data_IF_076701705479
#
_entry.id   IF_076701705479
#
_cell.length_a   1.000
_cell.length_b   1.000
_cell.length_c   1.000
_cell.angle_alpha   90.00
_cell.angle_beta   90.00
_cell.angle_gamma   90.00
#
_symmetry.space_group_name_H-M   'P 1'
#
loop_
_entity.id
_entity.type
_entity.pdbx_description
1 polymer ?
#
# COMPACT_ATOMS: atom_id res chain seq x y z
N UNK A 1 -25.03 18.22 -80.69
CA UNK A 1 -25.26 17.20 -81.46
C UNK A 1 -25.25 15.85 -80.60
N UNK A 2 -25.37 14.79 -80.62
CA UNK A 2 -25.65 13.56 -80.48
C UNK A 2 -25.82 13.35 -78.70
N UNK A 3 -26.54 12.96 -78.66
CA UNK A 3 -27.63 11.27 -78.26
C UNK A 3 -26.71 10.62 -77.03
N UNK A 4 -27.47 10.65 -76.06
CA UNK A 4 -28.35 9.69 -75.52
C UNK A 4 -27.69 7.62 -74.82
N UNK A 5 -28.69 7.92 -73.92
CA UNK A 5 -28.74 6.67 -73.19
C UNK A 5 -28.03 5.82 -72.94
N UNK A 6 -27.85 4.91 -71.69
CA UNK A 6 -28.60 3.61 -71.08
C UNK A 6 -27.65 2.91 -69.88
N UNK A 7 -28.67 1.85 -69.17
CA UNK A 7 -28.20 1.38 -68.52
C UNK A 7 -27.38 1.69 -66.95
N UNK A 8 -28.01 1.34 -65.64
CA UNK A 8 -29.04 -0.36 -65.42
C UNK A 8 -28.79 -0.05 -64.24
N UNK A 9 -29.22 -0.96 -63.40
CA UNK A 9 -29.13 -1.53 -61.91
C UNK A 9 -28.38 -2.05 -61.77
N UNK A 10 -27.85 -2.63 -60.91
CA UNK A 10 -27.46 -4.15 -60.03
C UNK A 10 -27.26 -3.09 -58.72
N UNK A 11 -28.05 -4.21 -57.76
CA UNK A 11 -28.40 -4.47 -56.20
C UNK A 11 -27.05 -5.47 -56.04
N UNK A 12 -26.18 -4.52 -54.89
CA UNK A 12 -25.39 -5.79 -54.47
C UNK A 12 -25.11 -5.35 -53.16
N UNK A 13 -26.01 -5.26 -51.88
CA UNK A 13 -25.93 -5.66 -50.90
C UNK A 13 -24.22 -6.05 -50.13
N UNK A 14 -23.10 -5.44 -49.48
CA UNK A 14 -22.69 -5.97 -48.80
C UNK A 14 -21.29 -5.29 -48.45
N UNK A 15 -20.90 -4.64 -47.46
CA UNK A 15 -20.10 -3.89 -46.08
C UNK A 15 -20.59 -2.27 -46.39
N UNK A 16 -21.59 -2.56 -45.43
CA UNK A 16 -21.75 -1.49 -44.06
C UNK A 16 -21.94 -2.92 -43.15
N UNK A 17 -20.91 -3.40 -42.02
CA UNK A 17 -20.88 -4.32 -41.16
C UNK A 17 -19.42 -4.10 -40.63
N UNK A 18 -18.65 -3.02 -40.49
CA UNK A 18 -17.67 -2.76 -39.89
C UNK A 18 -17.22 -1.48 -39.26
N UNK A 19 -18.70 -1.01 -38.46
CA UNK A 19 -18.39 0.57 -37.88
C UNK A 19 -18.77 0.09 -36.63
N UNK A 20 -18.47 -0.81 -36.57
CA UNK A 20 -18.13 -0.91 -34.34
C UNK A 20 -17.48 -1.88 -33.61
N UNK A 21 -15.98 -1.68 -34.72
CA UNK A 21 -15.01 -2.18 -33.75
C UNK A 21 -13.64 -1.32 -34.20
N UNK A 22 -13.94 -0.13 -33.39
CA UNK A 22 -12.60 1.02 -33.53
C UNK A 22 -13.32 2.25 -32.20
N UNK A 23 -14.15 1.47 -31.99
CA UNK A 23 -14.56 2.90 -30.47
C UNK A 23 -14.37 1.94 -29.36
N UNK A 24 -12.53 2.06 -29.11
CA UNK A 24 -12.51 1.26 -27.36
C UNK A 24 -10.84 1.13 -27.61
N UNK A 25 -9.71 2.03 -27.40
CA UNK A 25 -8.58 2.05 -27.49
C UNK A 25 -8.01 3.53 -26.98
N UNK A 26 -8.93 4.43 -26.93
CA UNK A 26 -8.17 6.02 -26.42
C UNK A 26 -8.41 5.79 -25.15
N UNK A 27 -7.80 5.61 -24.16
CA UNK A 27 -7.92 6.39 -22.70
C UNK A 27 -6.24 6.44 -22.36
N UNK A 28 -5.55 6.86 -23.00
CA UNK A 28 -4.02 6.79 -22.41
C UNK A 28 -3.70 8.29 -23.24
N UNK A 29 -4.87 9.51 -22.42
CA UNK A 29 -4.59 11.29 -22.46
C UNK A 29 -3.36 11.17 -21.61
N UNK A 30 -2.05 11.04 -22.36
CA UNK A 30 -0.65 12.10 -21.91
C UNK A 30 -1.38 13.52 -21.55
N UNK A 31 -1.88 14.02 -20.27
CA UNK A 31 -1.53 15.42 -20.08
C UNK A 31 -0.56 16.02 -21.00
N UNK A 32 -1.12 17.08 -21.54
CA UNK A 32 -0.04 17.63 -22.74
C UNK A 32 1.29 18.37 -22.22
N UNK A 33 2.41 18.09 -22.95
CA UNK A 33 3.82 18.32 -22.77
C UNK A 33 3.80 19.89 -21.90
N UNK A 34 4.22 20.40 -20.89
CA UNK A 34 4.66 21.77 -20.50
C UNK A 34 5.55 22.27 -21.23
N UNK A 35 5.09 22.95 -21.79
CA UNK A 35 5.83 24.29 -22.54
C UNK A 35 7.32 24.44 -21.72
N UNK A 36 8.15 23.66 -22.14
CA UNK A 36 9.58 23.94 -21.94
C UNK A 36 10.11 22.76 -20.87
N UNK A 37 11.06 23.06 -20.89
CA UNK A 37 11.77 21.60 -19.53
C UNK A 37 11.31 22.04 -18.03
N UNK A 38 10.24 21.79 -17.82
CA UNK A 38 9.76 22.04 -16.59
C UNK A 38 10.88 21.38 -15.14
N UNK A 39 11.32 21.46 -13.86
CA UNK A 39 11.98 21.33 -13.02
C UNK A 39 11.44 20.41 -12.29
N UNK A 40 11.93 19.08 -12.05
CA UNK A 40 11.20 17.82 -11.74
C UNK A 40 11.11 18.32 -9.88
N UNK A 41 9.95 17.85 -9.44
CA UNK A 41 9.55 18.34 -8.19
C UNK A 41 8.66 17.14 -7.87
N UNK A 42 8.43 17.02 -6.45
CA UNK A 42 7.08 16.28 -5.80
C UNK A 42 6.88 14.77 -5.99
N UNK A 43 8.28 13.51 -5.63
CA UNK A 43 8.14 12.46 -6.06
C UNK A 43 6.83 12.39 -4.97
N UNK A 44 5.44 11.22 -5.53
CA UNK A 44 4.68 10.67 -4.50
C UNK A 44 5.01 9.38 -4.61
N UNK A 45 4.63 8.52 -3.79
CA UNK A 45 5.03 7.02 -3.73
C UNK A 45 3.43 6.82 -2.94
N UNK A 46 2.87 5.65 -3.59
CA UNK A 46 1.55 5.03 -3.04
C UNK A 46 1.95 4.44 -1.32
N UNK A 47 0.96 4.81 -0.24
CA UNK A 47 1.16 4.52 1.04
C UNK A 47 0.12 2.82 0.93
N UNK A 48 0.96 2.02 1.94
CA UNK A 48 0.34 1.16 2.22
C UNK A 48 0.11 0.14 1.71
N UNK A 49 1.41 -0.10 0.59
CA UNK A 49 1.76 -0.94 -0.63
C UNK A 49 3.27 -1.44 -0.88
N UNK A 50 3.41 -2.37 -0.67
CA UNK A 50 4.72 -3.56 -0.71
C UNK A 50 5.11 -2.93 -2.14
N UNK A 51 4.32 -2.74 -3.23
CA UNK A 51 4.52 -2.39 -4.43
C UNK A 51 3.80 -1.22 -4.71
N UNK A 52 4.37 -0.37 -4.66
CA UNK A 52 3.86 1.27 -4.97
C UNK A 52 3.89 1.76 -6.08
N UNK A 53 2.94 2.40 -6.46
CA UNK A 53 2.79 3.59 -7.71
C UNK A 53 3.81 4.48 -7.21
N UNK A 54 4.65 5.16 -8.09
CA UNK A 54 5.54 5.79 -8.06
C UNK A 54 4.95 7.17 -8.86
N UNK A 55 4.82 8.57 -8.73
CA UNK A 55 4.11 9.30 -9.51
C UNK A 55 5.17 10.83 -8.97
N UNK A 56 4.97 11.18 -10.26
CA UNK A 56 6.25 12.62 -9.93
C UNK A 56 5.81 13.70 -10.56
N UNK A 57 5.82 15.03 -10.59
CA UNK A 57 6.13 16.63 -11.65
C UNK A 57 7.05 16.71 -12.32
N UNK A 58 6.98 17.25 -13.05
CA UNK A 58 7.96 18.34 -14.50
C UNK A 58 8.37 17.20 -15.26
N UNK A 59 6.88 16.23 -15.80
CA UNK A 59 7.57 15.62 -17.46
C UNK A 59 7.81 14.26 -16.90
N UNK A 60 8.41 13.93 -18.67
CA UNK A 60 9.00 12.11 -18.38
C UNK A 60 10.30 12.79 -18.03
N UNK A 61 10.92 11.59 -18.04
CA UNK A 61 12.28 11.10 -16.93
C UNK A 61 12.51 10.20 -18.34
N UNK A 62 13.89 9.70 -18.12
CA UNK A 62 14.83 8.48 -18.93
C UNK A 62 15.11 7.60 -17.32
N UNK A 63 15.22 7.86 -16.19
CA UNK A 63 15.77 7.07 -15.33
C UNK A 63 14.74 7.19 -14.06
N UNK A 64 13.85 6.44 -13.48
CA UNK A 64 13.76 6.16 -12.22
C UNK A 64 14.51 4.76 -11.49
N UNK A 65 15.44 5.32 -10.45
CA UNK A 65 16.06 4.30 -9.59
C UNK A 65 15.55 4.83 -7.94
N UNK A 66 15.96 3.47 -6.99
CA UNK A 66 15.47 3.27 -5.85
C UNK A 66 16.29 3.28 -5.20
N UNK A 67 17.67 3.36 -4.14
CA UNK A 67 17.81 2.87 -2.99
C UNK A 67 17.60 2.62 -1.88
N UNK A 68 17.77 1.49 -1.35
CA UNK A 68 17.97 1.29 0.15
C UNK A 68 18.59 2.55 1.05
N UNK A 69 17.94 3.12 2.25
CA UNK A 69 18.79 4.08 3.12
C UNK A 69 17.72 5.44 2.81
N UNK A 70 19.22 6.29 3.05
CA UNK A 70 18.55 7.64 2.73
C UNK A 70 19.38 8.45 1.15
N UNK A 71 20.16 7.72 0.59
CA UNK A 71 21.32 8.47 -0.79
C UNK A 71 20.80 7.26 -2.11
N UNK A 72 20.87 8.18 -2.60
CA UNK A 72 20.74 7.84 -4.15
C UNK A 72 22.16 8.08 -4.77
N UNK A 73 22.48 6.80 -5.45
CA UNK A 73 23.42 5.62 -5.71
C UNK A 73 23.74 4.93 -7.24
N UNK A 74 24.63 5.09 -7.81
CA UNK A 74 24.79 3.71 -8.73
C UNK A 74 25.75 2.95 -8.24
N UNK A 75 25.03 1.61 -7.35
CA UNK A 75 26.18 1.02 -5.85
C UNK A 75 25.14 -0.13 -5.52
N UNK A 76 25.61 -0.88 -4.96
CA UNK A 76 25.24 -1.98 -4.06
C UNK A 76 23.56 -2.04 -3.16
N UNK A 77 23.35 -0.75 -2.89
CA UNK A 77 22.16 -0.28 -2.37
C UNK A 77 20.85 -0.08 -3.28
N UNK A 78 21.49 -0.30 -4.55
CA UNK A 78 20.26 0.05 -5.26
C UNK A 78 19.18 -1.26 -5.34
N UNK A 79 17.67 -0.83 -5.47
CA UNK A 79 16.67 -1.89 -5.07
C UNK A 79 15.73 -2.01 -6.49
N UNK A 80 15.76 -0.73 -7.05
CA UNK A 80 15.99 -0.61 -8.41
C UNK A 80 16.25 0.36 -9.38
N UNK A 81 16.65 -0.28 -10.49
CA UNK A 81 16.95 0.84 -11.44
C UNK A 81 16.41 0.52 -12.93
N UNK A 82 15.54 1.60 -13.47
CA UNK A 82 14.74 1.41 -14.36
C UNK A 82 15.32 2.35 -15.31
N UNK A 83 15.74 2.04 -17.11
CA UNK A 83 16.39 3.15 -17.61
C UNK A 83 15.48 3.09 -18.78
N UNK A 84 15.02 4.13 -19.90
CA UNK A 84 14.71 4.27 -20.68
C UNK A 84 15.39 5.57 -21.63
N UNK A 85 15.82 5.61 -22.71
CA UNK A 85 15.97 6.17 -23.70
C UNK A 85 14.80 7.42 -24.36
N UNK A 86 15.52 9.08 -24.31
CA UNK A 86 14.47 9.94 -24.80
C UNK A 86 13.83 10.57 -24.42
N UNK A 87 13.56 10.35 -22.60
CA UNK A 87 12.89 11.05 -21.22
C UNK A 87 11.72 10.48 -21.86
N UNK A 88 11.53 8.63 -21.77
CA UNK A 88 10.29 8.03 -22.11
C UNK A 88 9.71 7.30 -21.17
N UNK A 89 10.24 7.62 -19.96
CA UNK A 89 9.11 7.21 -18.67
C UNK A 89 8.26 7.94 -18.31
N UNK A 90 6.52 7.45 -18.08
CA UNK A 90 5.70 8.01 -17.56
C UNK A 90 5.62 7.53 -16.68
N UNK A 91 4.97 8.48 -15.66
CA UNK A 91 4.23 7.95 -14.27
C UNK A 91 2.68 7.67 -14.62
N UNK A 92 2.01 6.95 -13.56
CA UNK A 92 2.82 6.39 -12.61
C UNK A 92 3.39 5.13 -13.17
N UNK A 93 4.80 4.40 -12.74
CA UNK A 93 5.33 3.32 -12.67
C UNK A 93 5.57 2.41 -11.09
N UNK A 94 4.85 1.45 -11.20
CA UNK A 94 4.32 0.44 -10.12
C UNK A 94 5.67 -0.36 -9.91
N UNK A 95 6.19 0.04 -8.55
CA UNK A 95 7.75 -1.19 -8.38
C UNK A 95 7.24 -2.32 -8.60
N UNK A 96 8.51 -2.94 -9.12
CA UNK A 96 8.74 -4.10 -9.65
C UNK A 96 8.14 -4.41 -11.66
N UNK A 97 7.57 -3.52 -11.94
CA UNK A 97 7.07 -3.67 -13.20
C UNK A 97 7.89 -3.03 -13.62
N UNK A 98 8.56 -3.74 -15.15
CA UNK A 98 9.37 -3.33 -15.77
C UNK A 98 8.01 -2.33 -17.37
N UNK A 99 8.07 -0.97 -17.14
CA UNK A 99 7.28 -0.54 -18.39
C UNK A 99 7.90 -0.46 -19.76
N UNK A 100 7.24 -0.32 -21.03
CA UNK A 100 7.13 -1.17 -22.28
C UNK A 100 8.07 -0.03 -22.34
N UNK A 101 9.25 -0.81 -23.35
CA UNK A 101 10.87 -0.14 -23.70
C UNK A 101 11.72 0.19 -22.96
N UNK A 102 11.17 -0.30 -21.93
CA UNK A 102 12.91 0.67 -20.73
C UNK A 102 13.41 -1.30 -20.47
N UNK A 103 14.45 -0.69 -20.11
CA UNK A 103 15.32 -1.63 -19.23
C UNK A 103 15.69 -1.69 -17.83
N UNK A 104 15.67 -2.64 -17.19
CA UNK A 104 16.09 -2.93 -15.72
C UNK A 104 17.89 -3.10 -16.02
N UNK A 105 18.33 -1.87 -15.07
CA UNK A 105 19.68 -2.24 -15.09
C UNK A 105 20.20 -1.76 -13.63
N UNK A 106 19.32 -2.80 -12.89
CA UNK A 106 19.72 -2.81 -11.60
C UNK A 106 21.27 -3.85 -11.24
N UNK A 107 21.16 -4.65 -11.91
CA UNK A 107 22.25 -5.39 -11.69
C UNK A 107 23.57 -5.02 -12.31
N UNK A 108 23.30 -4.19 -13.26
CA UNK A 108 24.75 -3.56 -13.71
C UNK A 108 25.52 -2.80 -12.81
N UNK A 109 24.96 -2.31 -12.36
CA UNK A 109 25.20 -1.42 -11.25
C UNK A 109 25.93 -2.16 -9.24
N UNK A 110 25.66 -3.33 -9.79
CA UNK A 110 25.66 -4.19 -7.88
C UNK A 110 24.55 -3.98 -7.19
N UNK A 111 23.04 -3.46 -7.63
CA UNK A 111 22.21 -3.88 -6.83
C UNK A 111 21.16 -5.32 -6.92
N UNK A 112 20.45 -5.73 -6.37
CA UNK A 112 19.28 -6.88 -6.53
C UNK A 112 18.00 -6.02 -6.01
N UNK A 113 17.04 -6.84 -7.11
CA UNK A 113 15.84 -6.13 -7.19
C UNK A 113 14.84 -7.32 -6.20
N UNK A 114 14.19 -6.84 -5.32
CA UNK A 114 13.44 -7.91 -4.64
C UNK A 114 12.05 -8.17 -5.01
N UNK A 115 11.36 -9.10 -4.92
CA UNK A 115 10.18 -9.17 -5.36
C UNK A 115 8.92 -8.26 -4.71
N UNK A 116 9.29 -7.77 -3.51
CA UNK A 116 8.54 -6.54 -2.80
C UNK A 116 9.60 -4.97 -2.12
N UNK A 117 9.07 -4.39 -1.88
CA UNK A 117 10.08 -3.32 -0.81
C UNK A 117 9.73 -4.16 0.58
N UNK A 118 10.27 -3.60 1.37
CA UNK A 118 10.00 -4.23 2.89
C UNK A 118 9.93 -3.32 3.73
N UNK A 119 9.10 -3.68 5.07
CA UNK A 119 8.29 -3.00 6.07
C UNK A 119 9.70 -2.21 6.45
N UNK A 120 9.34 -0.53 6.87
CA UNK A 120 9.95 0.23 8.30
C UNK A 120 11.78 0.25 7.77
N UNK A 121 11.82 -0.10 6.31
CA UNK A 121 12.82 0.19 5.50
C UNK A 121 13.21 1.88 4.98
N UNK A 122 14.03 2.35 5.25
CA UNK A 122 14.00 3.62 4.44
C UNK A 122 14.19 3.29 3.02
N UNK A 123 13.80 4.14 1.91
CA UNK A 123 13.87 4.12 0.64
C UNK A 123 14.05 5.50 -0.05
N UNK A 124 15.19 5.25 -0.62
CA UNK A 124 15.47 7.29 -1.41
C UNK A 124 14.68 6.93 -3.28
N UNK A 125 14.03 7.26 -3.60
CA UNK A 125 13.42 7.57 -4.75
C UNK A 125 13.84 8.56 -5.48
N UNK A 126 14.40 8.31 -6.78
CA UNK A 126 14.70 9.61 -7.55
C UNK A 126 14.65 9.37 -9.22
N UNK A 127 14.66 10.10 -9.62
CA UNK A 127 13.77 10.30 -11.38
C UNK A 127 15.37 11.33 -11.50
N UNK A 128 15.39 10.86 -13.03
CA UNK A 128 16.88 11.44 -13.76
C UNK A 128 16.13 11.61 -15.19
N UNK A 129 16.60 13.09 -15.85
CA UNK A 129 16.62 13.65 -17.16
C UNK A 129 18.08 12.45 -18.04
N UNK A 130 17.68 12.47 -19.08
CA UNK A 130 18.60 11.86 -20.06
C UNK A 130 20.01 12.62 -19.83
N UNK A 131 19.80 13.91 -20.20
CA UNK A 131 21.11 14.57 -20.22
C UNK A 131 22.27 14.49 -19.03
N UNK A 132 21.13 14.39 -17.75
CA UNK A 132 22.29 14.37 -16.68
C UNK A 132 22.78 12.79 -16.41
N UNK A 133 21.98 11.78 -17.26
CA UNK A 133 22.09 10.23 -16.69
C UNK A 133 23.02 10.00 -17.27
N UNK A 134 23.35 10.25 -19.22
CA UNK A 134 24.43 10.13 -20.14
C UNK A 134 26.16 10.37 -19.00
N UNK A 135 25.80 11.79 -18.27
CA UNK A 135 27.22 12.41 -17.48
C UNK A 135 26.85 11.42 -16.08
N UNK A 136 26.40 11.25 -15.25
CA UNK A 136 25.96 10.37 -14.17
C UNK A 136 26.34 8.77 -14.09
N UNK A 137 26.35 8.44 -15.27
CA UNK A 137 26.18 6.96 -15.30
C UNK A 137 28.15 6.80 -15.44
N UNK A 138 28.81 7.53 -15.83
CA UNK A 138 30.50 7.61 -15.49
C UNK A 138 30.73 7.58 -14.26
N UNK A 139 29.94 8.03 -13.41
CA UNK A 139 30.27 8.49 -11.94
C UNK A 139 29.48 7.46 -10.68
N UNK A 140 29.64 6.10 -10.85
CA UNK A 140 29.09 4.94 -9.94
C UNK A 140 29.73 4.72 -8.91
N UNK A 141 29.57 4.72 -8.04
CA UNK A 141 29.76 4.58 -6.55
C UNK A 141 29.53 5.95 -5.39
N UNK A 142 29.20 6.80 -6.31
CA UNK A 142 29.23 8.38 -5.75
C UNK A 142 27.46 8.72 -5.26
N UNK A 143 27.22 9.91 -4.38
CA UNK A 143 26.20 10.19 -3.85
C UNK A 143 25.62 10.92 -5.11
N UNK A 144 24.59 10.77 -5.01
CA UNK A 144 23.41 12.00 -6.05
C UNK A 144 23.07 12.83 -5.33
N UNK A 145 23.38 13.52 -5.72
CA UNK A 145 23.01 15.12 -4.80
C UNK A 145 21.95 15.73 -5.55
N UNK A 146 20.94 16.15 -5.01
CA UNK A 146 20.24 17.53 -5.82
C UNK A 146 20.75 19.29 -5.60
N UNK A 147 21.48 20.07 -6.21
CA UNK A 147 22.62 21.53 -5.80
C UNK A 147 21.54 22.37 -6.76
N UNK A 148 20.38 23.33 -6.48
CA UNK A 148 19.78 24.11 -6.36
C UNK A 148 20.84 25.65 -7.43
N UNK A 149 22.04 25.72 -6.74
CA UNK A 149 22.73 26.87 -7.54
C UNK A 149 23.46 26.40 -8.80
N UNK A 150 23.30 25.19 -9.25
CA UNK A 150 23.49 24.87 -10.85
C UNK A 150 22.76 25.23 -11.61
N UNK A 151 23.35 25.94 -12.96
CA UNK A 151 22.74 26.02 -13.87
C UNK A 151 21.85 24.65 -14.63
N UNK A 152 20.89 25.24 -15.23
CA UNK A 152 20.12 24.52 -16.02
C UNK A 152 20.89 22.99 -16.80
N UNK A 153 20.88 22.06 -16.76
CA UNK A 153 21.29 20.87 -17.23
C UNK A 153 22.74 20.57 -17.26
N UNK A 154 23.25 21.23 -15.69
CA UNK A 154 24.76 21.55 -15.50
C UNK A 154 24.79 20.20 -14.50
N UNK A 155 26.30 19.10 -14.34
CA UNK A 155 26.14 18.19 -13.86
C UNK A 155 27.67 18.56 -12.86
N UNK A 156 28.10 18.42 -11.62
CA UNK A 156 29.12 18.84 -11.14
C UNK A 156 29.90 17.53 -10.55
N UNK A 157 31.15 16.60 -11.01
CA UNK A 157 31.77 15.50 -9.91
C UNK A 157 32.51 16.14 -9.12
N UNK A 158 32.40 16.09 -7.24
CA UNK A 158 33.18 16.45 -6.77
C UNK A 158 33.10 15.44 -5.56
N UNK A 159 34.54 14.79 -5.34
CA UNK A 159 34.76 13.71 -4.14
C UNK A 159 33.56 13.13 -4.43
N UNK A 160 32.82 12.33 -3.51
CA UNK A 160 32.41 11.18 -3.11
C UNK A 160 30.96 11.79 -3.64
N UNK A 161 30.83 12.76 -4.48
CA UNK A 161 29.27 13.08 -4.94
C UNK A 161 29.41 13.51 -6.01
N UNK A 162 27.96 13.61 -6.84
CA UNK A 162 27.51 13.76 -8.05
C UNK A 162 26.17 14.69 -7.72
N UNK A 163 26.53 16.31 -8.00
CA UNK A 163 25.87 17.23 -7.73
C UNK A 163 25.09 17.07 -8.83
N UNK A 164 23.56 17.61 -9.50
CA UNK A 164 23.02 17.65 -10.45
C UNK A 164 21.80 18.64 -10.14
N UNK A 165 21.20 19.74 -11.19
CA UNK A 165 20.47 20.59 -10.63
C UNK A 165 19.03 20.08 -10.84
N UNK A 166 18.44 20.75 -9.93
CA UNK A 166 16.87 19.92 -10.15
C UNK A 166 15.85 19.88 -11.23
N UNK A 167 16.64 20.53 -12.67
CA UNK A 167 16.11 20.29 -13.74
C UNK A 167 15.78 19.34 -14.11
N UNK A 168 17.24 18.40 -13.82
CA UNK A 168 17.31 17.13 -14.35
C UNK A 168 17.46 15.59 -13.37
N UNK A 169 17.32 16.44 -12.18
CA UNK A 169 16.87 15.26 -10.78
C UNK A 169 16.24 15.68 -9.89
N UNK A 170 14.80 15.09 -9.38
CA UNK A 170 14.59 14.99 -7.89
C UNK A 170 14.77 13.96 -7.57
N UNK A 171 14.62 14.04 -6.07
CA UNK A 171 15.00 12.97 -5.03
C UNK A 171 13.50 12.77 -4.02
N UNK A 172 13.48 11.72 -3.74
CA UNK A 172 12.18 11.54 -2.26
C UNK A 172 12.62 10.89 -1.44
N UNK A 173 12.90 10.56 -0.16
CA UNK A 173 13.30 9.77 0.67
C UNK A 173 11.98 9.57 2.13
N UNK A 174 11.64 8.30 2.01
CA UNK A 174 10.63 8.22 2.72
C UNK A 174 10.57 5.98 3.69
N UNK A 175 10.06 6.46 4.65
CA UNK A 175 10.14 5.23 5.27
C UNK A 175 9.02 4.04 4.32
N UNK A 176 9.47 2.88 3.69
CA UNK A 176 8.34 2.26 3.41
C UNK A 176 7.54 1.34 4.68
N UNK A 177 6.05 2.03 4.56
CA UNK A 177 5.14 2.22 5.50
C UNK A 177 3.63 1.36 4.95
N UNK A 178 4.07 -0.12 4.79
CA UNK A 178 2.43 -0.65 4.03
C UNK A 178 1.86 -1.18 5.19
N UNK A 179 2.11 -1.36 6.76
CA UNK A 179 1.04 -1.35 7.48
C UNK A 179 1.36 -1.00 8.54
N UNK A 180 0.56 -0.69 9.12
CA UNK A 180 0.35 -0.28 11.02
C UNK A 180 1.06 -1.45 11.66
N UNK A 181 2.26 -1.13 12.54
CA UNK A 181 3.03 -1.64 13.43
C UNK A 181 2.21 -1.87 14.53
N UNK A 182 2.43 -2.52 15.37
CA UNK A 182 2.32 -3.06 16.84
C UNK A 182 3.20 -2.95 17.14
N UNK A 183 3.40 -1.41 18.51
CA UNK A 183 4.92 -1.64 19.59
C UNK A 183 4.64 -2.46 20.44
N UNK A 184 3.67 -2.69 20.94
CA UNK A 184 3.15 -3.25 22.65
C UNK A 184 2.00 -3.55 22.58
N UNK A 185 1.76 -4.02 23.27
CA UNK A 185 0.43 -5.05 24.04
C UNK A 185 0.37 -5.00 25.59
N UNK A 186 -0.75 -5.05 25.81
CA UNK A 186 -0.71 -5.15 27.31
C UNK A 186 -1.90 -5.52 27.50
N UNK A 187 -1.98 -7.00 28.10
CA UNK A 187 -2.85 -7.79 28.44
C UNK A 187 -3.69 -7.75 29.63
N UNK A 188 -5.21 -7.21 30.05
CA UNK A 188 -6.09 -7.16 31.26
C UNK A 188 -6.86 -8.21 31.49
N UNK A 189 -7.62 -8.58 32.28
CA UNK A 189 -9.10 -9.24 32.63
C UNK A 189 -8.78 -10.63 32.76
N UNK A 190 -9.82 -10.89 33.75
CA UNK A 190 -9.96 -12.55 34.32
C UNK A 190 -10.09 -13.82 33.34
N UNK A 191 -10.64 -13.24 31.79
CA UNK A 191 -11.21 -14.45 30.80
C UNK A 191 -10.03 -15.23 30.87
N UNK A 192 -8.59 -14.46 30.00
CA UNK A 192 -7.89 -14.62 28.81
C UNK A 192 -6.34 -13.50 29.45
N UNK A 193 -5.30 -14.50 28.61
CA UNK A 193 -4.37 -13.57 28.74
C UNK A 193 -4.09 -13.13 27.02
N UNK A 194 -4.48 -12.06 25.94
CA UNK A 194 -4.58 -11.85 25.04
C UNK A 194 -3.13 -11.39 24.12
N UNK A 195 -2.85 -11.62 22.67
CA UNK A 195 -1.86 -11.73 21.82
C UNK A 195 -2.21 -10.91 20.70
N UNK A 196 -1.55 -9.80 19.95
CA UNK A 196 -2.03 -9.69 19.10
C UNK A 196 -0.93 -9.51 18.11
N UNK A 197 -1.23 -9.97 17.00
CA UNK A 197 0.23 -10.09 16.49
C UNK A 197 0.33 -9.30 14.97
N UNK A 198 1.16 -9.06 14.50
CA UNK A 198 0.57 -7.89 12.82
C UNK A 198 1.49 -8.87 12.18
N UNK A 199 0.63 -9.39 10.93
CA UNK A 199 1.40 -9.94 9.79
C UNK A 199 2.20 -9.19 9.30
N UNK A 200 3.13 -9.68 8.38
CA UNK A 200 4.58 -9.12 7.70
C UNK A 200 3.84 -8.43 5.91
N UNK A 201 2.47 -8.62 6.28
CA UNK A 201 1.62 -8.89 4.28
C UNK A 201 1.10 -8.25 4.27
N UNK A 202 -0.32 -8.18 5.24
CA UNK A 202 -1.59 -7.04 5.09
C UNK A 202 -1.17 -6.64 6.55
N UNK A 203 -2.47 -5.51 6.60
CA UNK A 203 -3.51 -5.01 7.50
C UNK A 203 -4.10 -5.41 8.25
N UNK A 204 -4.04 -6.94 8.49
CA UNK A 204 -5.22 -7.54 9.28
C UNK A 204 -4.60 -8.64 10.77
N UNK A 205 -4.63 -7.96 11.61
CA UNK A 205 -4.08 -8.27 13.00
C UNK A 205 -4.74 -10.18 13.08
N UNK A 206 -3.62 -10.80 13.64
CA UNK A 206 -4.13 -11.86 14.03
C UNK A 206 -3.93 -11.73 15.95
N UNK A 207 -5.11 -12.28 15.95
CA UNK A 207 -5.50 -11.92 17.15
C UNK A 207 -5.68 -13.57 18.20
N UNK A 208 -4.79 -13.74 19.01
CA UNK A 208 -4.89 -14.67 20.10
C UNK A 208 -4.83 -15.00 21.34
N UNK A 209 -5.39 -16.03 21.82
CA UNK A 209 -5.65 -15.60 23.38
C UNK A 209 -5.53 -17.15 24.18
N UNK A 210 -4.87 -17.13 25.10
CA UNK A 210 -5.24 -18.53 26.06
C UNK A 210 -5.80 -17.88 27.42
N UNK A 211 -6.91 -18.86 27.22
CA UNK A 211 -8.50 -19.03 28.42
C UNK A 211 -7.25 -19.19 29.79
N UNK A 212 -7.56 -17.86 30.69
CA UNK A 212 -6.56 -18.29 32.46
C UNK A 212 -7.61 -18.69 33.62
N UNK A 213 -8.62 -17.78 32.78
CA UNK A 213 -10.21 -17.93 34.31
C UNK A 213 -10.28 -19.45 34.89
N UNK A 214 -10.32 -19.45 36.10
CA UNK A 214 -10.84 -21.13 36.85
C UNK A 214 -12.50 -21.42 36.27
N UNK A 215 -12.44 -22.47 36.14
CA UNK A 215 -13.73 -22.97 35.67
C UNK A 215 -14.12 -22.58 34.29
N UNK A 216 -13.44 -22.25 33.72
CA UNK A 216 -13.59 -22.04 32.10
C UNK A 216 -12.62 -22.78 31.17
N UNK A 217 -13.63 -24.07 30.52
CA UNK A 217 -12.81 -25.47 29.76
C UNK A 217 -12.63 -24.92 28.15
N UNK A 218 -13.94 -23.95 27.43
CA UNK A 218 -14.44 -23.97 26.26
C UNK A 218 -13.11 -23.09 25.72
N UNK A 219 -12.45 -22.71 25.32
CA UNK A 219 -11.30 -22.32 24.25
C UNK A 219 -11.89 -21.43 23.49
N UNK A 220 -13.35 -21.11 23.09
CA UNK A 220 -13.92 -19.82 22.19
C UNK A 220 -14.38 -18.91 22.79
N UNK A 221 -15.02 -17.82 22.67
CA UNK A 221 -15.50 -16.91 23.33
C UNK A 221 -17.35 -16.60 21.85
N UNK A 222 -17.80 -15.79 23.03
CA UNK A 222 -19.40 -15.31 22.02
C UNK A 222 -19.41 -13.69 21.40
N UNK A 223 -17.85 -13.09 22.25
CA UNK A 223 -18.41 -11.49 21.59
C UNK A 223 -16.20 -11.19 21.21
N UNK A 224 -16.39 -10.76 19.98
CA UNK A 224 -14.69 -9.56 20.46
C UNK A 224 -14.85 -8.56 19.73
N UNK A 225 -14.55 -7.29 20.03
CA UNK A 225 -14.56 -5.80 19.23
C UNK A 225 -13.06 -5.13 19.64
N UNK A 226 -12.89 -3.79 18.57
CA UNK A 226 -11.87 -2.74 18.71
C UNK A 226 -12.15 -1.91 18.92
N UNK A 227 -11.70 -1.11 19.88
CA UNK A 227 -12.19 0.46 19.75
C UNK A 227 -11.19 1.14 19.87
N UNK A 228 -11.03 2.41 19.58
CA UNK A 228 -9.85 3.88 19.84
C UNK A 228 -10.05 3.64 21.29
N UNK A 229 -9.03 3.87 21.80
CA UNK A 229 -8.33 4.43 23.42
C UNK A 229 -7.90 2.95 24.07
N UNK A 230 -7.30 3.65 25.02
CA UNK A 230 -7.11 2.83 26.37
C UNK A 230 -8.18 1.99 27.15
N UNK A 231 -9.47 2.46 27.06
CA UNK A 231 -10.33 2.15 27.64
C UNK A 231 -11.54 2.17 26.39
N UNK A 232 -12.65 1.29 26.52
CA UNK A 232 -13.45 1.22 25.86
C UNK A 232 -14.52 2.20 25.41
N UNK A 233 -14.61 2.48 24.45
CA UNK A 233 -15.46 3.76 24.27
C UNK A 233 -16.30 3.52 23.05
N UNK A 234 -17.65 3.34 23.05
CA UNK A 234 -18.63 2.66 22.05
C UNK A 234 -18.52 3.91 20.61
N UNK A 235 -17.92 4.91 20.84
CA UNK A 235 -17.71 6.32 19.82
C UNK A 235 -16.97 5.75 18.91
N UNK A 236 -15.72 5.09 19.19
CA UNK A 236 -14.44 4.42 19.00
C UNK A 236 -14.40 3.32 18.44
N UNK A 237 -15.28 2.58 18.00
CA UNK A 237 -15.77 1.34 17.50
C UNK A 237 -14.94 1.16 16.20
N UNK A 238 -14.41 0.17 16.16
CA UNK A 238 -13.47 -0.15 14.78
C UNK A 238 -13.92 -1.31 14.40
N UNK A 239 -13.89 -2.37 15.20
CA UNK A 239 -14.70 -3.52 14.42
C UNK A 239 -15.26 -4.04 15.85
N UNK A 240 -16.63 -4.97 15.53
CA UNK A 240 -17.15 -5.37 16.65
C UNK A 240 -18.17 -6.88 15.61
N UNK A 241 -18.07 -7.97 16.83
CA UNK A 241 -18.48 -9.27 16.33
C UNK A 241 -19.09 -10.09 17.25
N UNK A 242 -20.00 -10.32 17.10
CA UNK A 242 -20.93 -11.22 18.12
C UNK A 242 -21.52 -12.31 17.87
N UNK A 243 -21.45 -13.41 18.82
CA UNK A 243 -21.97 -14.46 18.14
C UNK A 243 -23.55 -14.52 18.03
N UNK A 244 -24.31 -15.12 17.40
CA UNK A 244 -25.66 -15.16 17.38
C UNK A 244 -26.09 -16.56 17.28
N UNK A 245 -27.81 -16.22 17.88
CA UNK A 245 -28.32 -17.03 17.92
C UNK A 245 -29.79 -16.83 17.48
N UNK A 246 -30.36 -17.64 16.63
CA UNK A 246 -31.71 -17.86 16.19
C UNK A 246 -32.59 -18.94 16.30
N UNK A 247 -32.26 -19.77 17.45
CA UNK A 247 -33.19 -20.72 17.69
C UNK A 247 -34.67 -20.35 18.09
N UNK A 248 -35.03 -19.86 18.20
CA UNK A 248 -35.93 -19.41 19.30
C UNK A 248 -36.89 -18.50 18.29
N UNK A 249 -36.27 -18.13 17.20
CA UNK A 249 -36.92 -17.14 16.23
C UNK A 249 -36.78 -15.31 16.16
N UNK A 250 -36.12 -15.42 17.51
CA UNK A 250 -35.44 -13.97 18.02
C UNK A 250 -33.81 -14.21 18.05
N UNK A 251 -33.26 -13.02 17.42
CA UNK A 251 -31.75 -12.88 17.52
C UNK A 251 -31.53 -12.90 18.80
N UNK A 252 -30.44 -13.78 19.90
CA UNK A 252 -30.09 -12.88 20.47
C UNK A 252 -28.15 -13.07 20.41
N UNK A 253 -27.90 -12.24 20.81
CA UNK A 253 -26.61 -11.86 20.72
C UNK A 253 -25.50 -12.32 21.94
N UNK A 254 -24.21 -12.84 21.88
CA UNK A 254 -22.94 -13.01 23.05
C UNK A 254 -23.46 -14.51 23.42
N UNK A 255 -24.60 -15.16 22.87
CA UNK A 255 -25.03 -16.30 23.94
C UNK A 255 -23.76 -17.72 23.41
N UNK A 256 -23.11 -17.74 22.46
CA UNK A 256 -22.21 -19.21 22.14
C UNK A 256 -21.30 -18.90 21.99
N UNK A 257 -20.80 -19.13 22.04
CA UNK A 257 -19.50 -19.50 22.11
C UNK A 257 -18.51 -20.40 20.82
N UNK A 258 -18.28 -19.38 19.93
CA UNK A 258 -18.06 -19.88 18.48
C UNK A 258 -16.94 -19.28 17.45
N UNK A 259 -16.82 -18.32 18.29
CA UNK A 259 -15.49 -17.48 17.79
C UNK A 259 -13.95 -18.37 18.08
N UNK A 260 -13.28 -18.20 16.98
CA UNK A 260 -12.09 -19.40 17.49
C UNK A 260 -10.73 -18.83 17.68
N UNK A 261 -10.10 -19.06 18.34
CA UNK A 261 -8.53 -18.43 18.56
C UNK A 261 -7.73 -19.93 17.46
N UNK A 262 -6.28 -19.06 16.20
CA UNK A 262 -5.73 -17.75 16.45
C UNK A 262 -7.24 -17.59 15.46
N UNK A 263 -7.51 -16.13 15.44
CA UNK A 263 -8.28 -14.98 14.59
C UNK A 263 -7.23 -13.72 13.58
N UNK A 264 -7.61 -14.01 12.14
CA UNK A 264 -7.62 -13.01 11.44
C UNK A 264 -8.23 -11.87 11.68
N UNK A 265 -8.02 -11.02 11.67
CA UNK A 265 -9.26 -9.73 11.24
C UNK A 265 -9.75 -9.66 9.73
N UNK A 266 -10.96 -9.29 9.94
CA UNK A 266 -11.07 -9.15 8.31
C UNK A 266 -12.09 -9.88 8.05
N UNK A 267 -12.26 -11.33 7.79
CA UNK A 267 -13.24 -12.22 7.28
C UNK A 267 -14.87 -12.72 8.27
N UNK A 268 -15.34 -13.22 7.53
CA UNK A 268 -16.56 -13.02 7.84
C UNK A 268 -16.59 -14.39 8.91
N UNK A 269 -16.77 -14.39 10.28
CA UNK A 269 -16.80 -15.31 10.83
C UNK A 269 -18.22 -16.26 11.30
N UNK A 270 -18.33 -17.62 10.97
CA UNK A 270 -19.82 -18.36 10.74
C UNK A 270 -19.96 -18.16 12.36
N UNK A 271 -21.25 -18.11 12.43
CA UNK A 271 -22.22 -18.39 13.37
C UNK A 271 -22.05 -16.81 14.73
N UNK A 272 -21.81 -15.82 13.44
CA UNK A 272 -22.07 -14.06 14.24
C UNK A 272 -22.46 -13.20 13.45
N UNK A 273 -22.64 -12.12 14.04
CA UNK A 273 -22.89 -11.02 13.37
C UNK A 273 -22.21 -10.19 13.75
N UNK A 274 -21.45 -9.05 12.34
CA UNK A 274 -20.79 -8.29 12.40
C UNK A 274 -21.52 -7.03 12.76
N UNK A 275 -21.12 -5.89 13.67
CA UNK A 275 -22.24 -4.89 13.69
C UNK A 275 -21.00 -3.42 13.20
N UNK A 276 -19.73 -3.60 13.26
CA UNK A 276 -18.81 -3.02 12.72
C UNK A 276 -17.80 -3.85 11.80
N UNK A 277 -17.68 -3.84 10.45
CA UNK A 277 -16.51 -4.66 9.39
C UNK A 277 -15.46 -3.51 10.12
N UNK A 278 -14.53 -4.56 10.03
CA UNK A 278 -13.15 -4.04 10.05
C UNK A 278 -12.70 -3.39 8.90
N UNK A 279 -12.04 -1.99 8.89
CA UNK A 279 -11.73 -0.99 7.91
C UNK A 279 -10.50 -2.01 7.30
N UNK A 280 -10.56 -1.69 6.15
CA UNK A 280 -10.02 -2.39 4.48
C UNK A 280 -7.83 -1.79 4.77
N UNK A 281 -8.49 -0.16 5.18
CA UNK A 281 -7.22 0.24 5.18
C UNK A 281 -6.70 -0.25 6.96
N UNK A 282 -6.92 -1.06 7.36
CA UNK A 282 -6.44 -1.33 8.84
C UNK A 282 -6.59 -0.50 9.86
N UNK A 283 -5.98 -0.60 11.03
CA UNK A 283 -5.46 0.28 12.07
C UNK A 283 -5.10 1.50 11.67
N UNK A 284 -4.95 2.61 13.02
CA UNK A 284 -4.22 3.97 12.02
C UNK A 284 -3.37 3.90 13.40
N UNK A 285 -2.08 4.65 12.87
CA UNK A 285 -0.70 4.88 13.36
C UNK A 285 -1.28 5.80 14.47
N UNK A 286 -0.21 5.70 15.96
CA UNK A 286 -0.19 6.30 16.50
C UNK A 286 -1.58 6.44 17.62
N UNK A 287 -2.06 5.55 17.57
CA UNK A 287 -3.57 5.06 18.13
C UNK A 287 -3.38 4.15 18.99
N UNK A 288 -3.53 4.47 20.27
CA UNK A 288 -4.34 3.06 21.25
C UNK A 288 -5.71 2.40 20.93
N UNK A 289 -5.56 1.11 20.84
CA UNK A 289 -6.60 0.35 20.95
C UNK A 289 -6.98 -0.60 22.10
N UNK A 290 -8.18 -0.74 22.38
CA UNK A 290 -8.61 -1.48 23.23
C UNK A 290 -9.26 -2.63 22.29
N UNK A 291 -8.56 -3.69 22.62
CA UNK A 291 -9.07 -5.13 22.15
C UNK A 291 -10.00 -5.93 23.08
N UNK A 292 -10.97 -6.78 23.35
CA UNK A 292 -11.83 -7.22 23.85
C UNK A 292 -12.40 -8.09 23.49
N UNK A 293 -12.50 -9.29 24.64
CA UNK A 293 -13.01 -10.86 24.20
C UNK A 293 -14.00 -10.93 25.58
N UNK A 294 -15.37 -11.64 24.97
CA UNK A 294 -15.90 -12.44 26.31
C UNK A 294 -16.49 -13.49 25.71
N UNK A 295 -17.05 -14.22 26.47
CA UNK A 295 -17.39 -15.43 26.38
C UNK A 295 -18.83 -15.52 26.76
N UNK A 296 -19.73 -16.64 26.59
CA UNK A 296 -21.40 -16.64 26.83
C UNK A 296 -21.56 -15.82 28.39
N UNK A 297 -20.58 -16.22 29.02
CA UNK A 297 -21.03 -16.36 30.82
C UNK A 297 -20.61 -14.86 31.03
N UNK A 298 -20.48 -13.55 30.03
CA UNK A 298 -20.50 -12.36 30.26
C UNK A 298 -21.72 -11.77 30.22
N UNK A 299 -21.89 -10.73 31.51
CA UNK A 299 -23.28 -9.69 31.74
C UNK A 299 -23.51 -8.93 30.58
N UNK A 300 -22.53 -8.57 29.33
CA UNK A 300 -22.63 -7.75 28.74
C UNK A 300 -22.43 -6.31 29.12
N UNK A 301 -22.35 -5.73 30.21
CA UNK A 301 -21.85 -4.93 31.35
C UNK A 301 -20.54 -4.56 31.58
N UNK A 302 -20.48 -5.36 32.30
CA UNK A 302 -18.68 -5.24 33.08
C UNK A 302 -17.64 -5.21 31.94
N UNK A 303 -17.07 -4.02 31.83
CA UNK A 303 -15.74 -3.86 31.24
C UNK A 303 -14.22 -3.43 31.87
N UNK A 304 -14.40 -4.13 32.89
CA UNK A 304 -13.07 -3.73 34.28
C UNK A 304 -12.53 -5.02 33.83
N UNK A 305 -10.86 -4.71 34.29
CA UNK A 305 -9.97 -5.71 34.97
C UNK A 305 -10.24 -7.07 35.07
N UNK A 306 -11.57 -6.28 36.05
CA UNK A 306 -12.12 -7.13 37.73
C UNK A 306 -13.28 -8.45 36.93
N UNK A 307 -13.49 -8.20 35.43
CA UNK A 307 -15.32 -8.25 35.03
C UNK A 307 -14.98 -9.97 34.65
N UNK A 308 -15.67 -10.95 35.44
CA UNK A 308 -15.62 -12.30 35.19
C UNK A 308 -15.85 -12.66 33.89
N UNK A 309 -15.15 -13.78 33.12
CA UNK A 309 -15.67 -13.76 31.41
C UNK A 309 -15.63 -12.90 30.45
N UNK A 310 -14.46 -12.36 30.88
CA UNK A 310 -14.20 -10.96 29.56
C UNK A 310 -12.84 -10.47 30.03
N UNK A 311 -11.87 -10.44 28.90
CA UNK A 311 -10.44 -9.83 29.06
C UNK A 311 -10.39 -8.94 27.80
N UNK A 312 -9.59 -8.00 28.16
CA UNK A 312 -9.22 -7.21 27.21
C UNK A 312 -7.24 -6.92 26.94
N UNK A 313 -6.98 -6.44 25.78
CA UNK A 313 -5.57 -5.96 25.65
C UNK A 313 -5.87 -4.28 25.23
N UNK A 314 -4.32 -3.08 25.74
CA UNK A 314 -4.07 -1.88 25.11
C UNK A 314 -2.95 -2.21 23.66
N UNK A 315 -3.49 -1.93 22.65
CA UNK A 315 -2.19 -2.24 21.45
C UNK A 315 -1.80 -0.50 21.29
N UNK A 316 -0.61 -0.44 21.54
CA UNK A 316 -0.33 0.75 20.93
C UNK A 316 0.12 0.68 19.18
N UNK A 317 0.20 1.63 18.32
CA UNK A 317 0.49 1.42 17.05
C UNK A 317 1.52 2.39 17.00
N UNK A 318 2.59 2.11 16.50
CA UNK A 318 3.63 2.99 15.38
C UNK A 318 3.33 3.37 14.39
#
# INVERSE_FOLDING_TARGET
MKKNILFGLIFSTGLILAGIFSACNKEDGALAPYIGSPQLSGISVEKLSFRPHIEWLGGYVSVLGINRGSKAALDSTLVWLVYSPGNSLHYPIQFGMLPSGAQDLTAQYGGVKPDSLSEDVQYTYWLMKEDAWKQVTAAANKNILVDSSLAASSVIISGDSVRVTPMSLVRSTENMDAFVNISSVETRGNLADITVIQPTKNNYPLIRWKIKQAGVTDSTISAIGITEGNQYNPAGIRWEVWSVDSSTGKKVYGKNDVIASPLLLGPKIPGTQTFVEFPAEGLKRNIDYYIWIANKGWDQQGRTRFTSYYAYAIVHTK
#
